data_IF_948095038672
#
_entry.id   IF_948095038672
#
_cell.length_a   1.000
_cell.length_b   1.000
_cell.length_c   1.000
_cell.angle_alpha   90.00
_cell.angle_beta   90.00
_cell.angle_gamma   90.00
#
_symmetry.space_group_name_H-M   'P 1'
#
loop_
_entity.id
_entity.type
_entity.pdbx_description
1 polymer ?
#
# COMPACT_ATOMS: atom_id res chain seq x y z
N UNK A 1 34.67 9.91 14.62
CA UNK A 1 33.57 9.79 14.70
C UNK A 1 33.00 8.65 15.37
N UNK A 2 31.68 9.02 16.23
CA UNK A 2 31.33 7.80 16.89
C UNK A 2 30.06 7.17 15.66
N UNK A 3 30.66 6.14 15.31
CA UNK A 3 29.72 5.32 15.19
C UNK A 3 28.78 4.47 15.37
N UNK A 4 27.23 5.35 15.36
CA UNK A 4 26.54 3.92 15.61
C UNK A 4 26.31 3.07 14.69
N UNK A 5 26.18 1.99 15.97
CA UNK A 5 25.75 0.59 15.17
C UNK A 5 24.37 0.46 14.69
N UNK A 6 23.43 0.50 14.18
CA UNK A 6 22.18 0.11 14.20
C UNK A 6 22.01 -1.10 14.63
N UNK A 7 21.22 -1.00 15.40
CA UNK A 7 21.27 -2.79 16.10
C UNK A 7 20.65 -3.62 14.78
N UNK A 8 21.09 -3.79 13.30
CA UNK A 8 20.57 -4.03 12.42
C UNK A 8 19.88 -5.61 12.02
N UNK A 9 20.14 -6.35 13.23
CA UNK A 9 19.41 -8.09 13.40
C UNK A 9 18.10 -7.54 14.56
N UNK A 10 17.32 -6.93 14.62
CA UNK A 10 16.37 -6.60 15.87
C UNK A 10 15.61 -4.82 15.22
N UNK A 11 14.23 -5.95 15.33
CA UNK A 11 13.04 -4.66 15.00
C UNK A 11 12.80 -4.00 16.49
N UNK A 12 12.50 -2.76 16.30
CA UNK A 12 11.82 -2.12 17.32
C UNK A 12 10.74 -3.13 18.12
N UNK A 13 11.03 -3.34 19.62
CA UNK A 13 9.69 -3.80 20.81
C UNK A 13 8.36 -3.67 20.17
N UNK A 14 7.85 -2.40 19.59
CA UNK A 14 6.62 -2.06 19.44
C UNK A 14 5.66 -3.50 18.42
N UNK A 15 7.18 -3.57 17.15
CA UNK A 15 6.80 -4.46 16.21
C UNK A 15 6.57 -5.92 16.87
N UNK A 16 7.50 -6.29 17.77
CA UNK A 16 7.75 -7.38 18.45
C UNK A 16 5.69 -7.87 19.24
N UNK A 17 5.43 -6.49 19.42
CA UNK A 17 4.17 -6.71 20.53
C UNK A 17 2.53 -6.49 19.71
N UNK A 18 2.64 -5.69 18.23
CA UNK A 18 2.51 -6.08 17.06
C UNK A 18 2.11 -7.82 16.62
N UNK A 19 3.19 -8.16 16.43
CA UNK A 19 3.65 -9.36 16.18
C UNK A 19 2.73 -10.45 17.08
N UNK A 20 2.50 -10.10 18.30
CA UNK A 20 1.57 -10.61 19.25
C UNK A 20 0.19 -10.74 18.59
N UNK A 21 -0.19 -9.21 18.97
CA UNK A 21 -1.56 -8.88 18.27
C UNK A 21 -1.83 -9.08 17.01
N UNK A 22 -0.92 -9.73 16.17
CA UNK A 22 -1.62 -10.29 14.88
C UNK A 22 -1.67 -11.74 15.24
N UNK A 23 -1.11 -12.59 15.70
CA UNK A 23 -1.21 -14.16 16.41
C UNK A 23 -2.42 -13.81 17.36
N UNK A 24 -2.99 -13.06 17.91
CA UNK A 24 -4.14 -13.17 19.04
C UNK A 24 -5.48 -12.69 17.97
N UNK A 25 -5.39 -12.26 16.46
CA UNK A 25 -6.22 -11.69 15.95
C UNK A 25 -7.09 -10.07 16.45
N UNK A 26 -6.37 -9.65 17.02
CA UNK A 26 -6.25 -8.02 17.47
C UNK A 26 -5.80 -7.00 16.41
N UNK A 27 -4.75 -7.42 15.45
CA UNK A 27 -4.47 -6.73 14.44
C UNK A 27 -4.33 -7.00 12.76
N UNK A 28 -5.09 -6.69 12.21
CA UNK A 28 -4.99 -6.75 10.68
C UNK A 28 -3.67 -7.31 10.38
N UNK A 29 -3.27 -8.42 9.29
CA UNK A 29 -2.15 -8.94 8.95
C UNK A 29 -1.07 -8.10 8.51
N UNK A 30 -2.30 -7.24 7.66
CA UNK A 30 -1.48 -6.33 6.36
C UNK A 30 -0.58 -5.20 6.74
N UNK A 31 -1.16 -4.38 7.79
CA UNK A 31 -0.81 -3.57 8.61
C UNK A 31 0.28 -3.69 9.35
N UNK A 32 0.16 -4.84 10.05
CA UNK A 32 1.81 -5.35 10.53
C UNK A 32 2.83 -5.75 9.69
N UNK A 33 2.57 -6.41 8.63
CA UNK A 33 3.84 -6.15 7.77
C UNK A 33 3.68 -5.19 6.89
N UNK A 34 3.14 -4.22 6.89
CA UNK A 34 3.59 -2.84 6.03
C UNK A 34 4.45 -1.61 7.33
N UNK A 35 3.84 -2.10 8.72
CA UNK A 35 4.66 -1.71 9.70
C UNK A 35 5.73 -2.32 9.85
N UNK A 36 5.89 -3.45 9.75
CA UNK A 36 7.33 -4.73 9.90
C UNK A 36 8.30 -4.20 8.95
N UNK A 37 7.95 -3.95 7.77
CA UNK A 37 8.35 -3.67 6.69
C UNK A 37 9.02 -1.98 6.61
N UNK A 38 8.07 -1.34 7.32
CA UNK A 38 8.77 0.06 7.32
C UNK A 38 10.18 0.51 8.48
N UNK A 39 9.92 -0.59 9.69
CA UNK A 39 10.71 -0.28 10.96
C UNK A 39 12.26 -1.49 9.40
N UNK A 40 12.02 -2.14 8.53
CA UNK A 40 13.13 -2.59 8.28
C UNK A 40 13.18 -4.09 8.03
N UNK A 41 12.31 -4.79 8.41
CA UNK A 41 12.23 -6.16 8.70
C UNK A 41 11.94 -6.76 6.99
N UNK A 42 12.69 -7.97 7.43
CA UNK A 42 12.46 -8.55 5.61
C UNK A 42 11.33 -9.02 5.64
N UNK A 43 10.81 -9.64 4.72
CA UNK A 43 9.73 -10.47 4.42
C UNK A 43 9.82 -11.58 5.18
N UNK A 44 10.26 -12.31 5.01
CA UNK A 44 10.82 -13.43 5.93
C UNK A 44 10.66 -13.37 7.38
N UNK A 45 11.04 -12.31 7.92
CA UNK A 45 11.43 -11.90 9.61
C UNK A 45 10.22 -11.68 9.87
N UNK A 46 9.21 -11.04 8.78
CA UNK A 46 7.97 -10.31 9.48
C UNK A 46 7.03 -11.44 9.66
N UNK A 47 7.10 -12.68 8.59
CA UNK A 47 6.31 -13.75 8.25
C UNK A 47 6.57 -14.75 9.50
N UNK A 48 8.23 -15.19 9.59
CA UNK A 48 8.29 -15.50 11.06
C UNK A 48 7.70 -15.44 12.17
N UNK A 49 7.88 -13.50 12.47
CA UNK A 49 7.17 -13.25 14.04
C UNK A 49 5.60 -13.23 13.70
N UNK A 50 4.42 -13.63 12.87
CA UNK A 50 3.40 -14.06 12.68
C UNK A 50 3.21 -15.44 12.37
N UNK A 51 4.33 -16.79 12.49
CA UNK A 51 3.93 -17.64 12.54
C UNK A 51 3.65 -18.57 11.39
N UNK A 52 3.58 -17.25 10.01
CA UNK A 52 2.99 -17.37 9.04
C UNK A 52 3.80 -17.83 7.96
N UNK A 53 3.66 -18.95 7.23
CA UNK A 53 4.32 -20.09 6.20
C UNK A 53 4.47 -19.17 4.45
N UNK A 54 5.86 -19.07 4.25
CA UNK A 54 6.18 -18.67 2.97
C UNK A 54 4.61 -18.11 1.93
N UNK A 55 4.39 -16.86 1.81
CA UNK A 55 3.35 -16.66 0.88
C UNK A 55 3.49 -16.94 -0.39
N UNK A 56 1.92 -18.57 -0.78
CA UNK A 56 2.12 -18.96 -1.47
C UNK A 56 1.56 -17.98 -2.63
N UNK A 57 2.04 -18.52 -3.85
CA UNK A 57 1.84 -17.15 -5.16
C UNK A 57 0.09 -16.31 -4.76
N UNK A 58 0.12 -15.16 -4.92
CA UNK A 58 -1.21 -15.08 -4.35
C UNK A 58 -2.13 -14.74 -5.86
N UNK A 59 -2.63 -15.84 -6.15
CA UNK A 59 -3.73 -15.95 -7.12
C UNK A 59 -4.79 -14.29 -6.34
N UNK A 60 -4.02 -13.19 -7.06
CA UNK A 60 -4.92 -11.86 -6.86
C UNK A 60 -6.25 -12.33 -7.49
N UNK A 61 -7.43 -11.78 -7.18
CA UNK A 61 -8.99 -11.80 -7.28
C UNK A 61 -8.94 -11.08 -8.30
N UNK A 62 -9.62 -11.71 -9.50
CA UNK A 62 -10.00 -11.72 -10.79
C UNK A 62 -10.02 -9.83 -11.03
N UNK A 63 -9.40 -9.23 -11.10
CA UNK A 63 -9.81 -7.89 -11.41
C UNK A 63 -10.76 -7.48 -12.35
N UNK A 64 -11.59 -6.97 -11.43
CA UNK A 64 -13.67 -6.62 -11.99
C UNK A 64 -13.10 -5.74 -13.14
N UNK A 65 -13.12 -6.08 -14.18
CA UNK A 65 -13.16 -4.89 -15.23
C UNK A 65 -14.37 -3.78 -15.32
N UNK A 66 -13.78 -3.06 -15.08
CA UNK A 66 -14.33 -1.48 -15.30
C UNK A 66 -15.91 -1.51 -15.77
N UNK A 67 -16.47 -0.18 -15.66
CA UNK A 67 -17.89 -0.39 -16.19
C UNK A 67 -17.72 0.82 -17.31
N UNK A 68 -18.19 1.22 -18.48
CA UNK A 68 -18.06 2.26 -19.25
C UNK A 68 -19.18 3.62 -18.93
N UNK A 69 -18.18 4.56 -18.85
CA UNK A 69 -18.47 6.33 -18.02
C UNK A 69 -18.84 6.67 -19.39
N UNK A 70 -20.17 7.29 -19.68
CA UNK A 70 -20.77 8.26 -20.90
C UNK A 70 -20.24 9.34 -20.75
N UNK A 71 -19.51 10.12 -21.30
CA UNK A 71 -19.55 11.87 -20.70
C UNK A 71 -19.88 12.61 -21.96
N UNK A 72 -20.77 13.53 -21.75
CA UNK A 72 -21.08 14.28 -22.69
C UNK A 72 -21.01 15.88 -22.22
N UNK A 73 -20.38 16.30 -23.21
CA UNK A 73 -20.49 18.48 -22.82
C UNK A 73 -20.91 18.55 -24.04
N UNK A 74 -20.90 19.88 -24.04
CA UNK A 74 -21.08 20.84 -25.36
C UNK A 74 -19.69 21.25 -25.90
N UNK A 75 -19.93 20.56 -27.33
CA UNK A 75 -18.54 21.42 -27.98
C UNK A 75 -18.74 22.15 -28.82
N UNK A 76 -18.74 23.64 -28.16
CA UNK A 76 -18.17 24.65 -29.52
C UNK A 76 -17.69 24.81 -30.71
N UNK A 77 -18.44 25.37 -31.40
CA UNK A 77 -17.44 25.24 -33.10
C UNK A 77 -16.26 26.16 -32.66
N UNK A 78 -15.26 25.92 -32.70
CA UNK A 78 -13.73 27.25 -32.67
C UNK A 78 -13.95 27.73 -34.15
N UNK A 79 -14.01 28.91 -34.30
CA UNK A 79 -14.09 29.57 -35.43
C UNK A 79 -12.18 30.07 -35.54
N UNK A 80 -11.75 30.55 -34.39
CA UNK A 80 -10.70 31.77 -34.41
C UNK A 80 -10.11 31.24 -32.84
N UNK A 81 -8.69 30.73 -32.56
CA UNK A 81 -8.42 30.26 -31.38
C UNK A 81 -8.26 31.57 -30.45
N UNK A 82 -8.15 33.02 -30.98
CA UNK A 82 -7.99 34.30 -30.51
C UNK A 82 -8.92 34.61 -29.84
N UNK A 83 -10.56 34.36 -29.97
CA UNK A 83 -11.76 34.95 -29.96
C UNK A 83 -12.73 34.36 -29.52
N UNK A 84 -13.05 34.17 -28.95
CA UNK A 84 -14.60 33.32 -28.37
C UNK A 84 -15.97 33.84 -28.78
N UNK A 85 -16.92 33.66 -29.25
CA UNK A 85 -17.94 34.32 -29.52
C UNK A 85 -19.27 34.00 -28.50
N UNK A 86 -19.04 33.14 -27.98
CA UNK A 86 -19.96 32.26 -26.74
C UNK A 86 -20.20 33.74 -25.25
N UNK A 87 -21.50 33.40 -25.06
CA UNK A 87 -21.82 34.33 -23.90
C UNK A 87 -22.27 33.86 -22.68
N UNK A 88 -21.33 32.85 -22.37
CA UNK A 88 -21.38 32.27 -20.90
C UNK A 88 -19.83 32.75 -19.94
#
# INVERSE_FOLDING_TARGET
MKFFKSGGTRVPKAITRMAKDVREGLMDRREFLAMASAFGASTAVAYGMVGLAAPAPAFAEEGKKGGTLRVAMVVKQQKDPRTYDWVE
#
